data_IF_820922594504
#
_entry.id   IF_820922594504
#
_cell.length_a   1.000
_cell.length_b   1.000
_cell.length_c   1.000
_cell.angle_alpha   90.00
_cell.angle_beta   90.00
_cell.angle_gamma   90.00
#
_symmetry.space_group_name_H-M   'P 1'
#
loop_
_entity.id
_entity.type
_entity.pdbx_description
1 polymer ?
#
# COMPACT_ATOMS: atom_id res chain seq x y z
N UNK A 1 -26.52 1.25 -2.12
CA UNK A 1 -25.43 1.73 -3.13
C UNK A 1 -24.12 1.53 -2.56
N UNK A 2 -23.29 0.57 -3.00
CA UNK A 2 -21.54 1.17 -2.80
C UNK A 2 -21.26 2.18 -3.16
N UNK A 3 -20.34 2.46 -2.31
CA UNK A 3 -19.36 3.52 -2.47
C UNK A 3 -17.88 2.90 -3.63
N UNK A 4 -17.81 3.76 -4.12
CA UNK A 4 -16.05 3.35 -4.58
C UNK A 4 -15.34 3.05 -3.25
N UNK A 5 -14.14 1.81 -3.87
CA UNK A 5 -13.39 1.77 -2.65
C UNK A 5 -12.28 2.86 -2.78
N UNK A 6 -11.71 3.28 -1.86
CA UNK A 6 -10.48 4.69 -2.30
C UNK A 6 -9.43 3.89 -1.62
N UNK A 7 -8.26 3.99 -2.48
CA UNK A 7 -6.84 3.46 -2.33
C UNK A 7 -5.80 4.36 -2.43
N UNK A 8 -5.19 4.28 -1.70
CA UNK A 8 -3.63 5.02 -1.94
C UNK A 8 -2.29 3.85 -2.23
N UNK A 9 -1.79 4.32 -3.21
CA UNK A 9 -0.88 4.07 -3.31
C UNK A 9 0.61 4.68 -3.19
N UNK A 10 1.45 4.46 -2.48
CA UNK A 10 2.43 5.24 -1.74
C UNK A 10 3.94 4.91 -1.80
N UNK A 11 4.79 5.32 -2.14
CA UNK A 11 6.24 5.01 -2.64
C UNK A 11 7.12 5.43 -1.36
N UNK A 12 7.26 4.16 -0.56
CA UNK A 12 8.36 5.03 0.51
C UNK A 12 9.30 5.39 0.43
N UNK A 13 10.17 6.03 1.44
CA UNK A 13 11.65 6.18 1.49
C UNK A 13 12.49 6.54 0.00
N UNK A 14 13.78 6.53 0.07
CA UNK A 14 14.36 7.02 -1.24
C UNK A 14 13.82 6.56 -2.69
N UNK A 15 13.39 5.38 -2.88
CA UNK A 15 12.75 4.98 -3.90
C UNK A 15 13.00 5.69 -4.85
N UNK A 16 13.29 5.86 -6.24
CA UNK A 16 13.38 6.53 -7.41
C UNK A 16 12.50 5.99 -8.72
N UNK A 17 12.00 4.88 -7.85
CA UNK A 17 11.68 3.89 -9.13
C UNK A 17 9.78 4.18 -9.45
N UNK A 18 9.09 4.64 -9.84
CA UNK A 18 8.06 4.60 -10.22
C UNK A 18 6.96 3.90 -11.19
N UNK A 19 7.77 3.65 -12.10
CA UNK A 19 6.51 3.20 -13.38
C UNK A 19 6.16 1.60 -12.56
N UNK A 20 6.40 0.44 -11.51
CA UNK A 20 5.75 -0.54 -11.58
C UNK A 20 4.72 0.37 -10.64
N UNK A 21 4.30 1.00 -9.56
CA UNK A 21 3.70 1.61 -9.25
C UNK A 21 2.60 2.25 -9.58
N UNK A 22 2.85 2.94 -10.90
CA UNK A 22 1.97 3.81 -12.07
C UNK A 22 1.16 2.36 -12.75
N UNK A 23 1.61 1.33 -12.91
CA UNK A 23 1.26 0.44 -13.98
C UNK A 23 -0.07 -0.31 -12.48
N UNK A 24 0.17 -0.61 -11.60
CA UNK A 24 -0.93 -0.82 -10.58
C UNK A 24 -1.65 0.52 -10.41
N UNK A 25 -1.53 1.66 -10.39
CA UNK A 25 -2.81 2.39 -10.13
C UNK A 25 -3.21 2.34 -11.15
N UNK A 26 -3.17 2.33 -12.39
CA UNK A 26 -3.53 2.17 -13.81
C UNK A 26 -5.01 1.15 -13.75
N UNK A 27 -4.21 -0.36 -13.30
CA UNK A 27 -4.80 -1.18 -13.09
C UNK A 27 -6.22 -1.25 -12.17
N UNK A 28 -5.81 -0.56 -10.92
CA UNK A 28 -6.70 -0.43 -10.09
C UNK A 28 -8.02 0.57 -10.55
N UNK A 29 -7.49 1.67 -11.28
CA UNK A 29 -8.59 2.62 -11.55
C UNK A 29 -9.35 1.86 -12.89
N UNK A 30 -8.71 0.86 -13.57
CA UNK A 30 -9.48 0.28 -14.58
C UNK A 30 -10.85 -0.37 -13.56
N UNK A 31 -10.10 -1.14 -12.65
CA UNK A 31 -11.46 -2.04 -12.13
C UNK A 31 -12.59 -0.83 -11.26
N UNK A 32 -12.45 -0.04 -11.05
CA UNK A 32 -13.25 1.25 -10.10
C UNK A 32 -12.60 1.44 -9.15
N UNK A 33 -11.96 1.44 -9.17
CA UNK A 33 -11.45 2.05 -7.14
C UNK A 33 -11.00 3.38 -7.46
N UNK A 34 -11.04 4.34 -6.69
CA UNK A 34 -10.53 5.64 -6.58
C UNK A 34 -9.37 5.49 -6.01
N UNK A 35 -8.19 6.05 -7.22
CA UNK A 35 -6.91 6.24 -6.57
C UNK A 35 -6.12 7.65 -6.46
N UNK A 36 -5.77 7.40 -5.86
CA UNK A 36 -4.31 8.74 -4.83
C UNK A 36 -3.26 7.79 -5.00
N UNK A 37 -2.02 8.38 -5.83
CA UNK A 37 -1.18 7.77 -6.34
C UNK A 37 0.02 9.33 -5.08
N UNK A 38 0.97 8.58 -4.32
CA UNK A 38 1.18 9.25 -3.01
C UNK A 38 2.94 10.32 -4.21
N UNK A 39 2.85 9.85 -5.46
CA UNK A 39 4.36 10.32 -5.88
C UNK A 39 5.72 9.91 -4.91
N UNK A 40 6.54 9.99 -5.52
CA UNK A 40 7.95 9.09 -5.04
C UNK A 40 8.63 10.22 -3.83
N UNK A 41 9.45 9.47 -3.08
CA UNK A 41 9.92 9.48 -2.02
C UNK A 41 9.06 9.68 -0.99
N UNK A 42 7.93 8.89 -0.67
CA UNK A 42 7.21 9.55 0.70
C UNK A 42 8.30 8.82 2.13
N UNK A 43 7.73 9.59 3.34
CA UNK A 43 7.89 9.19 4.73
C UNK A 43 6.72 8.64 5.07
N UNK A 44 6.72 7.91 6.26
CA UNK A 44 5.89 7.49 7.18
C UNK A 44 4.82 8.26 7.38
N UNK A 45 5.26 9.51 7.47
CA UNK A 45 4.01 10.66 7.84
C UNK A 45 3.25 11.10 7.16
N UNK A 46 3.99 11.12 5.76
CA UNK A 46 3.46 11.94 4.17
C UNK A 46 2.59 10.90 4.03
N UNK A 47 2.90 9.37 4.59
CA UNK A 47 1.89 8.46 3.58
C UNK A 47 0.29 8.52 4.88
N UNK A 48 0.69 8.82 5.88
CA UNK A 48 -0.43 9.18 6.92
C UNK A 48 -1.30 10.28 6.53
N UNK A 49 -1.04 11.29 6.48
CA UNK A 49 -1.46 12.22 6.12
C UNK A 49 -2.22 11.88 4.76
N UNK A 50 -1.64 11.64 3.14
CA UNK A 50 -2.56 11.39 2.43
C UNK A 50 -3.58 10.52 2.79
N UNK A 51 -3.14 9.63 3.39
CA UNK A 51 -4.12 8.83 4.03
C UNK A 51 -5.82 9.31 4.68
N UNK A 52 -5.53 10.42 5.27
CA UNK A 52 -6.35 10.93 6.25
C UNK A 52 -7.26 11.91 5.43
N UNK A 53 -6.11 12.63 4.72
CA UNK A 53 -7.02 13.52 3.66
C UNK A 53 -7.93 12.73 2.68
N UNK A 54 -7.40 11.71 2.07
CA UNK A 54 -7.78 11.21 0.96
C UNK A 54 -9.22 10.25 1.87
N UNK A 55 -9.46 10.01 2.69
CA UNK A 55 -9.91 9.81 3.35
C UNK A 55 -10.19 7.49 3.16
N UNK A 56 -8.70 7.49 2.50
CA UNK A 56 -8.92 5.93 1.68
C UNK A 56 -9.26 4.85 2.98
N UNK A 57 -9.81 3.71 2.13
CA UNK A 57 -10.22 2.37 2.75
C UNK A 57 -9.05 1.48 2.88
N UNK A 58 -7.80 1.57 1.39
CA UNK A 58 -6.71 0.58 1.65
C UNK A 58 -5.85 1.75 1.28
N UNK A 59 -4.34 1.29 2.45
CA UNK A 59 -3.00 2.07 2.01
C UNK A 59 -2.11 0.71 1.38
N UNK A 60 -1.84 1.25 0.11
CA UNK A 60 -0.72 0.13 -0.45
C UNK A 60 0.68 0.62 -0.97
N UNK A 61 1.80 -0.01 -0.25
CA UNK A 61 2.97 0.72 -0.30
C UNK A 61 3.62 -0.02 -1.61
N UNK A 62 4.06 0.50 -2.46
CA UNK A 62 5.07 -0.32 -3.86
C UNK A 62 6.45 0.39 -3.64
N UNK A 63 6.85 -0.77 -3.38
CA UNK A 63 8.87 -1.13 -2.36
C UNK A 63 9.26 -1.82 -3.48
N UNK A 64 10.70 -0.95 -4.10
CA UNK A 64 11.62 -1.64 -4.81
C UNK A 64 13.17 -1.80 -3.99
N UNK A 65 12.59 -0.84 -3.00
CA UNK A 65 14.37 -0.73 -2.25
C UNK A 65 13.93 -1.82 -1.01
N UNK A 66 15.08 -2.00 -0.56
CA UNK A 66 15.16 -3.13 0.59
C UNK A 66 14.89 -2.39 2.15
N UNK A 67 14.35 -1.09 1.93
CA UNK A 67 14.09 -0.80 3.66
C UNK A 67 12.70 -0.82 4.04
N UNK A 68 11.95 -2.07 3.21
CA UNK A 68 10.52 -1.80 3.56
C UNK A 68 9.91 -2.11 4.53
N UNK A 69 11.03 -3.20 5.28
CA UNK A 69 10.71 -3.55 6.81
C UNK A 69 10.84 -2.61 7.77
N UNK A 70 12.24 -1.54 7.76
CA UNK A 70 12.02 -0.34 8.32
C UNK A 70 11.17 0.45 8.78
N UNK A 71 10.58 0.67 7.14
CA UNK A 71 9.59 1.62 6.45
C UNK A 71 8.04 1.25 7.48
N UNK A 72 7.97 -0.10 7.23
CA UNK A 72 6.48 -0.48 7.53
C UNK A 72 6.59 -0.88 8.90
N UNK A 73 7.74 -0.98 9.80
CA UNK A 73 7.59 -0.90 11.15
C UNK A 73 6.97 0.78 11.50
N UNK A 74 7.56 2.07 11.20
CA UNK A 74 7.63 3.13 11.43
C UNK A 74 5.98 4.09 10.97
N UNK A 75 5.66 2.98 9.88
CA UNK A 75 4.19 3.43 9.85
C UNK A 75 3.05 2.83 10.30
N UNK A 76 3.36 1.43 10.83
CA UNK A 76 2.15 1.01 11.86
C UNK A 76 2.35 1.72 13.25
N UNK A 77 3.47 2.59 13.50
CA UNK A 77 3.08 3.22 15.00
C UNK A 77 2.30 4.02 14.79
N UNK A 78 2.55 4.77 13.47
CA UNK A 78 1.67 6.58 13.22
C UNK A 78 0.18 6.05 12.64
N UNK A 79 0.06 4.43 12.12
CA UNK A 79 -1.20 4.32 11.95
C UNK A 79 -2.01 3.67 13.18
N UNK A 80 -1.29 3.81 14.19
CA UNK A 80 -2.45 3.46 15.28
C UNK A 80 -2.46 4.89 16.09
N UNK A 81 -1.55 5.74 15.74
CA UNK A 81 -2.04 6.92 16.48
C UNK A 81 -3.08 7.91 15.93
N UNK A 82 -3.00 7.36 14.77
CA UNK A 82 -3.98 8.11 13.79
C UNK A 82 -5.04 7.38 13.51
N UNK A 83 -5.58 6.32 14.07
CA UNK A 83 -6.71 5.63 14.16
C UNK A 83 -6.76 5.02 12.72
N UNK A 84 -6.11 4.61 12.29
CA UNK A 84 -6.23 4.03 10.70
C UNK A 84 -5.47 2.89 10.73
N UNK A 85 -5.63 1.92 11.98
CA UNK A 85 -5.00 0.63 12.35
C UNK A 85 -5.88 -0.52 11.58
N UNK A 86 -7.01 -0.43 11.54
CA UNK A 86 -8.02 -1.03 10.80
C UNK A 86 -8.28 -0.96 9.23
N UNK A 87 -7.60 -0.06 8.61
CA UNK A 87 -7.50 0.22 7.16
C UNK A 87 -6.58 -1.01 6.68
N UNK A 88 -7.06 -1.62 5.58
CA UNK A 88 -6.48 -2.83 4.61
C UNK A 88 -4.93 -2.17 4.05
N UNK A 89 -4.34 -2.70 5.00
CA UNK A 89 -2.99 -2.28 4.26
C UNK A 89 -2.03 -3.92 3.68
N UNK A 90 -1.51 -3.28 2.25
CA UNK A 90 -0.67 -4.29 1.30
C UNK A 90 0.95 -3.49 1.32
N UNK A 91 1.65 -4.30 0.80
CA UNK A 91 2.74 -3.96 0.51
C UNK A 91 3.08 -4.90 -0.79
N UNK A 92 3.58 -4.16 -1.82
CA UNK A 92 4.09 -4.74 -3.34
C UNK A 92 5.22 -4.21 -3.43
N UNK A 93 5.71 -5.01 -4.67
CA UNK A 93 7.61 -4.85 -5.31
C UNK A 93 8.39 -6.22 -4.73
N UNK A 94 9.48 -5.51 -4.73
CA UNK A 94 10.82 -6.51 -5.03
C UNK A 94 10.81 -6.99 -3.22
N UNK A 95 10.23 -7.58 -2.56
CA UNK A 95 10.03 -7.82 -1.59
C UNK A 95 10.08 -9.55 -1.20
N UNK A 96 11.68 -9.78 -0.30
CA UNK A 96 12.20 -11.27 -0.45
C UNK A 96 11.52 -11.67 0.69
N UNK A 97 11.61 -13.40 0.10
CA UNK A 97 10.28 -14.04 1.05
C UNK A 97 10.62 -14.33 2.18
N UNK A 98 11.72 -13.80 2.47
CA UNK A 98 12.24 -13.89 4.42
C UNK A 98 11.80 -13.02 4.96
N UNK A 99 11.47 -11.69 4.40
CA UNK A 99 10.83 -10.84 4.46
C UNK A 99 9.48 -10.44 5.16
N UNK A 100 8.67 -11.63 4.86
CA UNK A 100 6.62 -11.63 4.26
C UNK A 100 6.19 -11.90 6.21
N UNK A 101 7.32 -12.71 7.06
CA UNK A 101 6.44 -13.30 8.10
C UNK A 101 6.68 -11.39 8.91
N UNK A 102 7.73 -11.34 8.67
CA UNK A 102 8.23 -10.05 10.11
C UNK A 102 6.94 -8.95 9.50
N UNK A 103 7.04 -9.23 7.93
CA UNK A 103 5.80 -7.92 7.40
C UNK A 103 4.39 -8.22 7.73
N UNK A 104 4.07 -9.16 8.10
CA UNK A 104 2.76 -9.65 8.26
C UNK A 104 2.59 -9.48 10.19
N UNK A 105 3.61 -9.94 10.74
CA UNK A 105 3.66 -9.45 12.19
C UNK A 105 3.43 -7.81 12.42
N UNK A 106 3.98 -6.89 11.38
CA UNK A 106 4.03 -5.81 11.57
C UNK A 106 2.90 -5.10 11.45
N UNK A 107 1.56 -5.72 10.54
CA UNK A 107 0.28 -5.50 10.37
C UNK A 107 -0.10 -5.70 9.41
N UNK A 108 0.76 -5.87 8.03
CA UNK A 108 0.69 -5.79 6.89
C UNK A 108 -0.29 -7.59 6.63
N UNK A 109 -1.22 -6.86 6.02
CA UNK A 109 -2.68 -7.66 5.30
C UNK A 109 -2.23 -8.27 4.38
N UNK A 110 -1.61 -7.99 3.10
CA UNK A 110 -1.49 -8.72 1.77
C UNK A 110 -0.02 -8.49 1.11
N UNK A 111 1.02 -9.11 0.66
CA UNK A 111 1.79 -8.82 0.51
C UNK A 111 2.22 -9.61 -0.97
N UNK A 112 2.67 -8.62 -1.93
CA UNK A 112 2.23 -8.91 -3.57
C UNK A 112 4.29 -9.24 -3.79
N UNK A 113 4.73 -9.81 -4.06
CA UNK A 113 5.86 -9.97 -4.26
C UNK A 113 6.19 -9.77 -6.18
N UNK A 114 7.04 -9.49 -6.26
CA UNK A 114 7.24 -9.49 -7.92
C UNK A 114 6.86 -10.95 -8.82
N UNK A 115 6.61 -10.35 -9.82
CA UNK A 115 5.46 -11.66 -10.61
C UNK A 115 3.54 -11.71 -9.87
N UNK A 116 3.50 -11.27 -9.40
CA UNK A 116 2.09 -11.54 -8.41
C UNK A 116 1.01 -10.46 -10.11
N UNK A 117 -0.15 -10.93 -10.22
CA UNK A 117 -0.97 -10.51 -11.36
C UNK A 117 -1.14 -9.40 -10.62
N UNK A 118 -2.12 -7.94 -11.51
CA UNK A 118 -2.51 -7.33 -11.31
C UNK A 118 -4.07 -7.70 -10.87
N UNK A 119 -4.25 -8.80 -11.62
CA UNK A 119 -5.46 -8.97 -10.97
C UNK A 119 -6.08 -9.95 -9.91
N UNK A 120 -4.56 -10.82 -9.33
CA UNK A 120 -4.38 -10.94 -8.16
C UNK A 120 -4.77 -9.63 -7.26
N UNK A 121 -4.21 -8.55 -7.31
CA UNK A 121 -4.24 -7.67 -6.19
C UNK A 121 -5.77 -7.27 -6.75
N UNK A 122 -6.08 -6.76 -7.27
CA UNK A 122 -7.30 -6.44 -7.55
C UNK A 122 -8.49 -7.26 -6.74
N UNK A 123 -8.87 -8.15 -7.19
CA UNK A 123 -9.06 -9.54 -6.48
C UNK A 123 -9.09 -9.44 -4.66
N UNK A 124 -8.06 -9.49 -4.24
CA UNK A 124 -7.74 -9.46 -2.87
C UNK A 124 -8.12 -7.93 -2.29
N UNK A 125 -8.14 -7.06 -3.04
CA UNK A 125 -8.96 -5.64 -2.44
C UNK A 125 -10.26 -6.08 -2.29
N UNK A 126 -10.95 -6.41 -2.94
CA UNK A 126 -12.47 -6.65 -3.29
C UNK A 126 -13.19 -7.66 -2.13
N UNK A 127 -11.96 -8.56 -2.07
CA UNK A 127 -12.19 -9.93 -0.84
C UNK A 127 -12.17 -8.99 0.64
N UNK A 128 -11.28 -8.57 1.03
CA UNK A 128 -10.84 -8.09 1.91
C UNK A 128 -11.09 -6.60 3.00
N UNK A 129 -11.29 -5.56 1.72
CA UNK A 129 -11.90 -4.32 2.29
C UNK A 129 -13.33 -4.19 2.92
N UNK A 130 -13.13 -3.54 3.97
CA UNK A 130 -13.82 -3.06 4.53
C UNK A 130 -15.23 -2.22 4.36
#
# INVERSE_FOLDING_TARGET
MSRAVKVLIAKPGLDGHDQGAKVVVRALMDAGFEVTYSGLRQTPEQVVQLARDAAVDVIGLSSMAGSHLFFCRKLKVLLVEHGLEEKLWIVGGSIPAHDHAALRETGVDGIFPAGTTLQEIVTFIREKVR
#
